data_IF_794047839631
#
_entry.id   IF_794047839631
#
_cell.length_a   1.000
_cell.length_b   1.000
_cell.length_c   1.000
_cell.angle_alpha   90.00
_cell.angle_beta   90.00
_cell.angle_gamma   90.00
#
_symmetry.space_group_name_H-M   'P 1'
#
loop_
_entity.id
_entity.type
_entity.pdbx_description
1 polymer ?
#
# COMPACT_ATOMS: atom_id res chain seq x y z
N UNK A 1 -23.91 2.02 17.34
CA UNK A 1 -22.85 2.99 16.90
C UNK A 1 -21.84 1.25 17.07
N UNK A 2 -20.71 1.15 16.05
CA UNK A 2 -18.77 0.80 16.25
C UNK A 2 -18.51 1.47 15.83
N UNK A 3 -17.24 0.91 17.17
CA UNK A 3 -15.75 2.07 17.12
C UNK A 3 -15.09 0.90 16.04
N UNK A 4 -14.04 1.83 15.91
CA UNK A 4 -12.69 1.60 14.87
C UNK A 4 -11.54 1.55 15.70
N UNK A 5 -10.89 0.66 15.93
CA UNK A 5 -9.53 0.63 16.60
C UNK A 5 -8.02 0.02 15.71
N UNK A 6 -7.36 0.82 14.90
CA UNK A 6 -5.93 0.40 14.61
C UNK A 6 -5.14 -0.37 15.76
N UNK A 7 -4.89 -1.68 15.01
CA UNK A 7 -3.81 -2.67 15.37
C UNK A 7 -2.82 -1.85 15.74
N UNK A 8 -2.23 -1.48 15.42
CA UNK A 8 -0.81 -1.31 16.17
C UNK A 8 -0.64 -0.48 17.53
N UNK A 9 -2.19 0.00 17.83
CA UNK A 9 -2.14 0.30 19.22
C UNK A 9 -2.89 -0.75 20.39
N UNK A 10 -2.94 -1.73 19.41
CA UNK A 10 -3.07 -3.04 20.85
C UNK A 10 -2.61 -3.49 21.60
N UNK A 11 -2.01 -3.65 22.72
CA UNK A 11 -1.27 -4.26 23.71
C UNK A 11 -0.86 -5.49 23.08
N UNK A 12 0.57 -5.77 22.70
CA UNK A 12 1.63 -6.34 22.68
C UNK A 12 1.82 -6.34 20.70
N UNK A 13 0.62 -5.06 20.24
CA UNK A 13 1.37 -4.57 18.74
C UNK A 13 2.45 -3.39 18.73
N UNK A 14 2.77 -2.90 17.64
CA UNK A 14 4.41 -2.57 17.30
C UNK A 14 4.54 -1.04 18.51
N UNK A 15 3.05 -0.52 18.65
CA UNK A 15 3.09 0.87 19.68
C UNK A 15 2.96 1.92 18.39
N UNK A 16 3.16 1.73 17.02
CA UNK A 16 3.05 2.79 16.06
C UNK A 16 1.72 2.61 15.15
N UNK A 17 1.34 3.32 14.37
CA UNK A 17 0.22 3.32 13.50
C UNK A 17 0.27 4.59 13.16
N UNK A 18 -0.60 4.56 11.56
CA UNK A 18 -0.56 5.46 10.44
C UNK A 18 -2.31 6.37 11.00
N UNK A 19 -2.86 5.93 11.63
CA UNK A 19 -4.03 6.40 12.44
C UNK A 19 -3.25 6.98 13.64
N UNK A 20 -2.53 7.60 14.09
CA UNK A 20 -1.84 8.67 15.13
C UNK A 20 -3.08 9.00 16.32
N UNK A 21 -3.79 9.56 15.30
CA UNK A 21 -5.03 11.02 15.94
C UNK A 21 -5.88 10.14 16.96
N UNK A 22 -6.00 8.47 16.45
CA UNK A 22 -6.80 7.58 17.76
C UNK A 22 -5.72 6.78 18.57
N UNK A 23 -4.18 6.79 18.55
CA UNK A 23 -3.26 5.95 19.09
C UNK A 23 -3.08 6.72 20.48
N UNK A 24 -4.26 6.66 21.12
CA UNK A 24 -4.54 7.65 22.51
C UNK A 24 -3.79 6.60 23.91
N UNK A 25 -2.85 6.67 24.61
CA UNK A 25 -2.29 5.92 25.81
C UNK A 25 -3.36 5.13 26.66
N UNK A 26 -4.07 6.64 27.44
CA UNK A 26 -5.12 6.79 27.98
C UNK A 26 -6.73 7.39 27.67
N UNK A 27 -6.98 7.22 27.21
CA UNK A 27 -8.64 7.35 26.99
C UNK A 27 -9.30 8.64 28.62
N UNK A 28 -9.97 9.28 28.00
CA UNK A 28 -10.16 10.21 29.11
C UNK A 28 -11.68 9.31 29.67
N UNK A 29 -11.94 9.21 30.97
CA UNK A 29 -12.81 8.81 31.85
C UNK A 29 -14.24 9.25 30.86
N UNK A 30 -14.33 10.38 30.89
CA UNK A 30 -16.00 10.76 30.41
C UNK A 30 -16.21 9.99 29.45
N UNK A 31 -15.22 10.31 28.36
CA UNK A 31 -15.34 9.80 26.61
C UNK A 31 -15.89 8.01 26.74
N UNK A 32 -14.76 7.32 28.14
CA UNK A 32 -14.79 5.93 27.85
C UNK A 32 -16.40 5.49 28.55
N UNK A 33 -16.97 6.54 29.41
CA UNK A 33 -17.99 6.51 29.82
C UNK A 33 -19.40 6.37 28.90
N UNK A 34 -19.00 7.72 28.17
CA UNK A 34 -19.79 7.50 27.51
C UNK A 34 -20.00 6.56 26.09
N UNK A 35 -18.93 6.01 25.78
CA UNK A 35 -18.39 4.89 24.80
C UNK A 35 -18.92 3.59 25.34
N UNK A 36 -19.04 3.30 26.18
CA UNK A 36 -19.25 2.26 27.52
C UNK A 36 -21.21 1.81 27.10
N UNK A 37 -21.79 3.29 27.00
CA UNK A 37 -23.25 3.61 26.87
C UNK A 37 -24.08 2.95 25.38
N UNK A 38 -23.09 3.39 24.28
CA UNK A 38 -23.33 3.73 23.12
C UNK A 38 -23.01 3.03 21.81
N UNK A 39 -21.45 2.07 22.59
CA UNK A 39 -20.66 1.25 21.25
C UNK A 39 -21.57 -0.05 21.56
N UNK A 40 -21.95 -0.59 20.30
CA UNK A 40 -22.63 -2.13 20.43
C UNK A 40 -21.16 -2.92 20.25
N UNK A 41 -20.23 -2.47 19.37
CA UNK A 41 -18.49 -3.44 19.18
C UNK A 41 -17.69 -2.40 18.96
N UNK A 42 -16.79 -2.92 19.04
CA UNK A 42 -15.01 -2.55 18.64
C UNK A 42 -14.55 -3.17 17.24
N UNK A 43 -14.56 -2.91 16.36
CA UNK A 43 -13.71 -3.76 15.47
C UNK A 43 -12.12 -3.21 15.16
N UNK A 44 -11.41 -3.95 14.68
CA UNK A 44 -9.78 -3.78 14.41
C UNK A 44 -9.38 -3.29 13.08
N UNK A 45 -8.74 -2.90 12.64
CA UNK A 45 -7.97 -2.60 11.34
C UNK A 45 -6.68 -2.50 11.35
N UNK A 46 -5.89 -2.61 10.56
CA UNK A 46 -4.40 -2.72 9.61
C UNK A 46 -3.98 -1.50 9.46
N UNK A 47 -2.93 -1.20 9.53
CA UNK A 47 -2.14 -0.18 8.52
C UNK A 47 -2.64 -0.04 7.19
N UNK A 48 -2.24 -1.65 6.51
CA UNK A 48 -2.60 -1.72 5.29
C UNK A 48 -4.43 -1.59 4.67
N UNK A 49 -4.75 -1.61 5.61
CA UNK A 49 -6.47 -1.76 5.49
C UNK A 49 -6.56 0.24 5.36
N UNK A 50 -5.91 0.68 6.88
CA UNK A 50 -6.43 2.42 7.02
C UNK A 50 -5.82 2.93 5.22
N UNK A 51 -4.31 2.51 5.05
CA UNK A 51 -3.75 2.85 3.58
C UNK A 51 -4.47 2.65 2.24
N UNK A 52 -5.19 1.71 1.77
CA UNK A 52 -6.06 1.29 1.16
C UNK A 52 -7.49 2.03 1.31
N UNK A 53 -8.01 2.38 2.34
CA UNK A 53 -8.83 3.59 2.45
C UNK A 53 -8.57 4.57 2.66
N UNK A 54 -7.36 5.28 2.64
CA UNK A 54 -6.64 6.55 2.37
C UNK A 54 -6.91 6.85 0.22
N UNK A 55 -6.25 5.38 -0.07
CA UNK A 55 -6.21 5.62 -1.56
C UNK A 55 -7.49 5.66 -2.17
N UNK A 56 -8.31 5.02 -2.00
CA UNK A 56 -9.55 5.02 -2.21
C UNK A 56 -10.52 6.32 -2.00
N UNK A 57 -10.14 6.87 -0.91
CA UNK A 57 -11.12 8.27 -0.77
C UNK A 57 -10.66 8.98 -1.42
N UNK A 58 -9.79 9.37 -1.58
CA UNK A 58 -8.45 9.92 -2.38
C UNK A 58 -8.94 10.14 -3.92
N UNK A 59 -9.10 8.92 -4.50
CA UNK A 59 -9.35 8.63 -5.93
C UNK A 59 -10.67 8.44 -6.39
N UNK A 60 -11.88 8.31 -5.19
CA UNK A 60 -13.65 8.28 -5.72
C UNK A 60 -14.22 9.59 -5.09
N UNK A 61 -13.59 10.35 -3.99
CA UNK A 61 -14.68 11.61 -3.23
C UNK A 61 -13.20 12.63 -3.55
N UNK A 62 -11.99 12.06 -3.93
CA UNK A 62 -11.26 13.71 -3.94
C UNK A 62 -10.61 14.37 -2.55
N UNK A 63 -11.60 13.50 -1.51
CA UNK A 63 -11.39 13.95 0.04
C UNK A 63 -9.52 13.58 0.56
N UNK A 64 -8.85 14.38 0.95
CA UNK A 64 -7.76 13.99 1.82
C UNK A 64 -8.06 13.84 2.92
N UNK A 65 -8.22 12.60 3.78
CA UNK A 65 -8.26 12.01 5.06
C UNK A 65 -6.86 11.36 5.88
N UNK A 66 -6.89 12.09 6.60
CA UNK A 66 -5.80 11.03 7.74
C UNK A 66 -6.16 9.49 8.03
N UNK A 67 -4.98 9.30 8.34
CA UNK A 67 -5.10 7.77 8.79
C UNK A 67 -6.35 7.57 9.80
N UNK A 68 -6.85 8.44 10.87
CA UNK A 68 -7.31 8.41 11.84
C UNK A 68 -8.89 8.86 11.27
N UNK A 69 -8.89 9.73 10.64
CA UNK A 69 -10.13 9.59 9.88
C UNK A 69 -10.70 8.71 8.78
N UNK A 70 -9.64 7.67 8.67
CA UNK A 70 -9.79 6.47 7.40
C UNK A 70 -10.28 5.52 8.14
N UNK A 71 -10.58 5.16 9.57
CA UNK A 71 -10.51 3.72 9.98
C UNK A 71 -11.56 2.93 9.61
N UNK A 72 -12.99 4.25 9.61
CA UNK A 72 -14.16 3.51 9.18
C UNK A 72 -14.32 3.09 7.99
N UNK A 73 -13.93 3.93 7.13
CA UNK A 73 -13.88 3.30 5.92
C UNK A 73 -13.14 1.97 5.59
N UNK A 74 -11.55 1.79 6.20
CA UNK A 74 -11.32 0.68 6.38
C UNK A 74 -12.14 -0.85 6.68
N UNK A 75 -12.66 -0.53 8.24
CA UNK A 75 -13.32 -1.44 8.14
C UNK A 75 -14.62 -1.66 7.36
N UNK A 76 -15.16 -1.06 6.83
CA UNK A 76 -16.07 -1.20 5.60
C UNK A 76 -16.00 -2.02 4.67
N UNK A 77 -14.54 -1.44 4.08
CA UNK A 77 -13.84 -2.09 2.70
C UNK A 77 -13.63 -3.54 3.06
N UNK A 78 -12.64 -4.02 4.02
CA UNK A 78 -12.85 -5.21 5.33
C UNK A 78 -13.63 -6.35 5.88
N UNK A 79 -14.76 -5.71 5.41
CA UNK A 79 -15.98 -6.16 5.50
C UNK A 79 -16.01 -6.85 7.16
N UNK A 80 -15.31 -5.52 8.39
CA UNK A 80 -15.54 -5.52 9.52
C UNK A 80 -17.16 -5.21 10.24
N UNK A 81 -18.00 -4.77 9.60
CA UNK A 81 -18.72 -4.42 10.15
C UNK A 81 -20.21 -5.18 9.15
N UNK A 82 -20.91 -5.97 9.81
CA UNK A 82 -21.61 -6.57 9.18
C UNK A 82 -23.48 -5.67 9.55
N UNK A 83 -24.16 -5.92 8.85
CA UNK A 83 -25.61 -5.25 8.56
C UNK A 83 -26.50 -4.92 7.28
N UNK A 84 -28.09 -4.81 7.73
CA UNK A 84 -28.64 -4.28 6.10
C UNK A 84 -28.69 -3.16 6.44
N UNK A 85 -28.64 -2.24 5.79
CA UNK A 85 -29.31 -1.07 5.05
C UNK A 85 -27.85 0.31 4.80
N UNK A 86 -28.31 1.46 4.78
CA UNK A 86 -27.29 2.73 4.74
C UNK A 86 -26.40 2.45 6.36
N UNK A 87 -25.14 2.60 5.91
CA UNK A 87 -23.88 2.92 6.96
C UNK A 87 -23.57 4.03 6.71
N UNK A 88 -23.78 5.25 7.94
CA UNK A 88 -22.81 6.44 7.80
C UNK A 88 -21.46 6.04 8.41
N UNK A 89 -20.47 6.90 7.92
CA UNK A 89 -19.06 6.60 8.36
C UNK A 89 -18.34 8.53 8.67
N UNK A 90 -18.02 8.51 9.83
CA UNK A 90 -17.40 9.73 10.29
C UNK A 90 -16.17 10.13 9.39
N UNK A 91 -15.91 11.25 9.01
CA UNK A 91 -14.72 11.39 8.08
C UNK A 91 -13.83 12.55 9.18
N UNK A 92 -13.38 12.15 10.04
CA UNK A 92 -13.08 13.71 10.96
C UNK A 92 -11.84 14.18 10.95
N UNK A 93 -10.60 13.87 10.17
CA UNK A 93 -10.05 14.68 9.85
C UNK A 93 -9.01 14.60 8.69
N UNK A 94 -8.02 15.34 8.45
CA UNK A 94 -7.24 15.72 6.97
C UNK A 94 -6.05 16.06 7.21
N UNK A 95 -5.96 16.31 8.72
CA UNK A 95 -4.20 16.66 8.98
C UNK A 95 -2.89 16.11 8.89
N UNK A 96 -2.79 15.22 7.18
CA UNK A 96 -2.16 14.14 7.03
C UNK A 96 -0.81 14.93 6.49
N UNK A 97 0.59 14.32 7.16
CA UNK A 97 2.14 14.89 6.65
C UNK A 97 2.03 14.76 4.92
N UNK A 98 2.47 15.32 4.20
CA UNK A 98 2.22 15.02 3.09
C UNK A 98 3.64 13.61 3.09
N UNK A 99 4.57 13.69 3.62
CA UNK A 99 5.54 12.58 3.09
C UNK A 99 4.85 11.46 3.86
N UNK A 100 4.16 10.56 4.84
CA UNK A 100 3.71 9.77 5.20
C UNK A 100 2.26 9.66 3.96
N UNK A 101 1.40 10.71 3.88
CA UNK A 101 0.72 10.60 2.15
C UNK A 101 1.60 9.77 0.82
N UNK A 102 2.22 10.67 0.42
CA UNK A 102 2.94 9.67 -0.74
C UNK A 102 3.63 8.84 -0.48
N UNK A 103 3.82 7.88 1.04
CA UNK A 103 4.17 6.59 1.67
C UNK A 103 2.57 5.57 1.52
N UNK A 104 1.78 6.86 1.59
CA UNK A 104 0.78 5.64 1.95
C UNK A 104 0.06 5.47 0.09
N UNK A 105 0.14 6.41 -0.64
CA UNK A 105 -0.32 6.16 -1.50
C UNK A 105 0.77 5.26 -2.73
N UNK A 106 2.25 5.14 -2.64
CA UNK A 106 2.85 4.18 -2.96
C UNK A 106 2.15 2.62 -2.20
N UNK A 107 2.37 2.37 -1.49
CA UNK A 107 1.95 1.57 -0.45
C UNK A 107 0.19 0.75 -0.82
N UNK A 108 -0.72 1.51 -1.42
CA UNK A 108 -1.79 1.42 -1.49
C UNK A 108 -2.06 1.12 -3.70
N UNK A 109 -1.21 1.83 -4.28
CA UNK A 109 -0.72 1.63 -5.57
C UNK A 109 0.04 -0.18 -5.69
N UNK A 110 1.08 -0.58 -5.06
CA UNK A 110 1.68 -1.38 -4.69
C UNK A 110 0.64 -2.80 -4.53
N UNK A 111 -0.68 -2.39 -3.25
CA UNK A 111 -1.24 -3.33 -2.97
C UNK A 111 -2.59 -3.78 -4.09
N UNK A 112 -2.79 -2.58 -4.53
CA UNK A 112 -4.28 -3.06 -5.91
C UNK A 112 -3.17 -3.61 -6.69
N UNK A 113 -1.78 -3.61 -7.03
CA UNK A 113 -1.06 -3.52 -8.30
C UNK A 113 -1.21 -2.74 -9.19
N UNK A 114 -1.22 -1.56 -9.11
CA UNK A 114 -1.00 -0.64 -9.63
C UNK A 114 0.79 -0.21 -9.55
N UNK A 115 1.51 -0.38 -8.70
CA UNK A 115 3.15 -0.47 -8.89
C UNK A 115 3.35 -1.95 -8.69
N UNK A 116 4.11 -2.46 -9.30
CA UNK A 116 4.84 -3.35 -9.53
C UNK A 116 6.31 -2.83 -9.26
N UNK A 117 6.79 -3.14 -8.19
CA UNK A 117 8.30 -3.40 -7.91
C UNK A 117 8.90 -4.76 -8.09
N UNK A 118 10.12 -5.14 -8.71
CA UNK A 118 10.58 -6.30 -9.30
C UNK A 118 12.16 -5.95 -9.65
N UNK A 119 12.54 -7.12 -9.47
CA UNK A 119 14.20 -7.20 -9.26
C UNK A 119 14.51 -8.19 -10.85
N UNK A 120 15.55 -7.88 -11.26
CA UNK A 120 15.77 -8.51 -12.36
C UNK A 120 17.49 -8.69 -12.43
N UNK A 121 17.74 -9.22 -13.69
CA UNK A 121 19.44 -9.26 -13.93
C UNK A 121 19.48 -9.39 -15.06
N UNK A 122 20.67 -8.58 -15.65
CA UNK A 122 20.77 -8.19 -17.20
C UNK A 122 22.52 -8.41 -17.38
N UNK A 123 23.41 -9.58 -18.93
CA UNK A 123 25.09 -9.55 -18.59
C UNK A 123 25.56 -8.14 -18.97
N UNK A 124 26.51 -8.27 -17.56
CA UNK A 124 27.09 -6.44 -18.39
C UNK A 124 27.85 -6.28 -19.28
N UNK A 125 27.20 -6.15 -20.43
CA UNK A 125 27.18 -5.63 -21.27
C UNK A 125 26.64 -4.33 -22.25
N UNK A 126 27.47 -3.61 -23.12
CA UNK A 126 26.72 -2.10 -23.25
C UNK A 126 25.20 -2.73 -24.07
N UNK A 127 24.58 -2.05 -23.57
CA UNK A 127 23.10 -2.71 -24.58
C UNK A 127 22.41 -2.69 -23.88
N UNK A 128 22.57 -3.87 -23.06
CA UNK A 128 21.74 -4.86 -22.54
C UNK A 128 20.70 -4.41 -21.61
N UNK A 129 21.42 -3.14 -21.29
CA UNK A 129 19.61 -2.44 -20.19
C UNK A 129 18.68 -1.70 -21.38
N UNK A 130 19.39 -1.17 -22.35
CA UNK A 130 18.66 -0.46 -23.27
C UNK A 130 17.89 -1.69 -24.24
N UNK A 131 18.25 -2.65 -24.38
CA UNK A 131 17.34 -3.55 -24.84
C UNK A 131 15.99 -4.06 -23.61
N UNK A 132 16.00 -4.49 -22.77
CA UNK A 132 15.08 -4.67 -21.65
C UNK A 132 14.45 -3.39 -21.69
N UNK A 133 14.69 -2.11 -21.13
CA UNK A 133 14.30 -0.71 -21.50
C UNK A 133 13.44 -0.81 -22.45
N UNK A 134 13.60 -0.89 -23.86
CA UNK A 134 12.84 -1.15 -25.18
C UNK A 134 11.83 -1.95 -25.20
N UNK A 135 11.71 -3.55 -24.62
CA UNK A 135 10.75 -4.39 -24.74
C UNK A 135 10.00 -3.74 -23.89
N UNK A 136 10.48 -3.21 -22.55
CA UNK A 136 9.19 -2.35 -21.70
C UNK A 136 8.65 -1.73 -22.33
N UNK A 137 9.05 -0.96 -22.92
CA UNK A 137 8.65 0.26 -23.79
C UNK A 137 7.27 -0.49 -25.02
N UNK A 138 8.02 -1.21 -25.68
CA UNK A 138 7.19 -1.88 -27.03
C UNK A 138 5.97 -2.36 -25.92
N UNK A 139 5.94 -3.19 -24.92
CA UNK A 139 5.09 -3.60 -23.87
C UNK A 139 3.54 -2.68 -23.73
N UNK A 140 4.57 -1.77 -23.65
CA UNK A 140 3.71 -0.69 -23.06
C UNK A 140 3.43 -0.14 -21.55
N UNK A 141 4.57 -0.87 -20.82
CA UNK A 141 4.60 -0.51 -19.69
C UNK A 141 5.66 0.70 -19.12
N UNK A 142 5.01 1.91 -18.27
CA UNK A 142 5.31 2.59 -17.51
C UNK A 142 6.57 2.92 -17.04
N UNK A 143 7.79 3.11 -17.30
CA UNK A 143 8.46 2.91 -16.01
C UNK A 143 9.17 4.22 -14.78
N UNK A 144 8.80 3.98 -13.70
CA UNK A 144 8.96 5.07 -12.64
C UNK A 144 9.81 5.21 -12.07
N UNK A 145 10.77 3.94 -12.02
CA UNK A 145 12.13 4.07 -11.22
C UNK A 145 12.99 2.72 -12.39
N UNK A 146 14.15 3.00 -12.41
CA UNK A 146 15.92 2.04 -12.56
C UNK A 146 16.47 2.26 -11.78
N UNK A 147 16.88 1.33 -10.85
CA UNK A 147 17.66 0.84 -10.02
C UNK A 147 18.97 0.20 -10.39
N UNK A 148 20.05 0.52 -11.29
CA UNK A 148 20.83 -0.30 -11.56
C UNK A 148 22.64 -0.72 -10.75
N UNK A 149 22.80 -1.63 -10.25
CA UNK A 149 23.55 -1.91 -8.78
C UNK A 149 24.10 -3.42 -10.20
N UNK A 150 25.76 -2.51 -10.14
CA UNK A 150 27.10 -3.57 -10.08
C UNK A 150 27.74 -4.63 -9.06
N UNK A 151 27.51 -3.82 -7.96
CA UNK A 151 27.96 -4.71 -6.90
C UNK A 151 26.95 -5.19 -5.23
N UNK A 152 26.16 -6.23 -6.11
CA UNK A 152 25.80 -7.06 -4.56
C UNK A 152 26.45 -8.21 -4.61
N UNK A 153 25.90 -8.88 -3.61
CA UNK A 153 26.65 -9.91 -2.80
C UNK A 153 26.06 -11.03 -3.64
N UNK A 154 24.79 -11.11 -4.24
CA UNK A 154 23.69 -11.77 -4.65
C UNK A 154 24.12 -11.94 -6.36
N UNK A 155 24.60 -11.08 -7.17
CA UNK A 155 24.98 -10.60 -8.18
C UNK A 155 26.02 -11.78 -8.58
N UNK A 156 25.81 -12.76 -10.10
CA UNK A 156 26.67 -13.42 -10.55
C UNK A 156 27.47 -12.18 -11.46
N UNK A 157 28.91 -13.05 -11.34
CA UNK A 157 30.07 -13.02 -12.32
C UNK A 157 29.36 -12.67 -13.86
N UNK A 158 29.82 -10.81 -14.27
CA UNK A 158 29.32 -10.94 -15.75
C UNK A 158 28.11 -10.37 -16.15
N UNK A 159 27.00 -10.60 -14.60
CA UNK A 159 26.18 -9.97 -14.71
C UNK A 159 25.59 -8.38 -13.88
N UNK A 160 24.57 -7.85 -14.10
CA UNK A 160 24.27 -6.56 -13.37
C UNK A 160 22.30 -6.95 -12.99
N UNK A 161 22.62 -6.63 -11.67
CA UNK A 161 21.47 -6.17 -10.85
C UNK A 161 20.38 -5.15 -11.40
N UNK A 162 19.49 -5.10 -11.19
CA UNK A 162 17.89 -4.05 -11.67
C UNK A 162 17.15 -4.41 -10.67
N UNK A 163 16.87 -2.67 -9.89
CA UNK A 163 15.19 -3.12 -9.52
C UNK A 163 14.80 -1.99 -10.56
N UNK A 164 13.21 -2.77 -10.80
CA UNK A 164 12.80 -1.62 -11.38
C UNK A 164 11.03 -1.43 -10.88
N UNK A 165 10.75 -0.46 -10.82
CA UNK A 165 9.35 -0.04 -10.17
C UNK A 165 8.29 0.40 -11.55
N UNK A 166 7.37 -0.20 -12.26
CA UNK A 166 6.61 0.02 -13.20
C UNK A 166 5.35 0.43 -13.00
N UNK A 167 4.22 1.02 -13.71
CA UNK A 167 3.25 1.06 -14.04
C UNK A 167 2.17 -0.36 -14.02
N UNK A 168 1.35 -0.49 -13.34
CA UNK A 168 0.77 -1.72 -14.21
C UNK A 168 -0.81 -1.15 -13.69
N UNK A 169 -1.87 -2.09 -14.29
CA UNK A 169 -3.67 -1.85 -14.30
C UNK A 169 -4.44 -1.98 -13.48
N UNK A 170 -3.52 -3.54 -12.63
CA UNK A 170 -4.19 -4.22 -11.44
C UNK A 170 -2.83 -5.65 -11.40
N UNK A 171 -3.51 -6.64 -10.16
CA UNK A 171 -2.86 -7.40 -10.40
C UNK A 171 -2.58 -8.54 -10.50
N UNK A 172 -3.54 -8.82 -12.19
CA UNK A 172 -3.27 -9.59 -13.31
C UNK A 172 -2.24 -8.86 -14.41
N UNK A 173 -2.33 -7.96 -14.50
CA UNK A 173 -0.95 -7.01 -14.95
C UNK A 173 0.08 -7.56 -15.17
N UNK A 174 0.05 -7.30 -13.80
CA UNK A 174 1.45 -7.68 -12.91
C UNK A 174 2.12 -8.97 -13.45
N UNK A 175 1.26 -10.18 -13.26
CA UNK A 175 1.71 -11.52 -13.07
C UNK A 175 2.00 -11.55 -14.71
N UNK A 176 1.18 -10.86 -15.52
CA UNK A 176 1.15 -11.08 -17.20
C UNK A 176 2.60 -10.81 -17.75
N UNK A 177 3.04 -9.43 -17.00
CA UNK A 177 4.13 -8.53 -17.12
C UNK A 177 5.74 -9.61 -17.11
N UNK A 178 5.74 -10.22 -15.54
CA UNK A 178 6.51 -10.77 -14.65
C UNK A 178 6.57 -12.43 -16.27
N UNK A 179 5.48 -12.90 -16.40
CA UNK A 179 5.47 -14.04 -17.47
C UNK A 179 6.18 -13.26 -18.63
N UNK A 180 5.77 -12.29 -18.81
CA UNK A 180 6.45 -11.97 -20.56
C UNK A 180 7.96 -11.83 -20.41
N UNK A 181 8.38 -10.96 -19.37
CA UNK A 181 9.90 -10.72 -18.98
C UNK A 181 10.56 -11.87 -18.68
N UNK A 182 9.88 -13.11 -18.71
CA UNK A 182 10.39 -14.50 -18.33
C UNK A 182 10.51 -15.12 -19.65
N UNK A 183 9.76 -14.75 -20.59
CA UNK A 183 9.50 -15.56 -21.59
C UNK A 183 11.09 -14.73 -22.73
N UNK A 184 10.85 -13.24 -22.15
CA UNK A 184 12.38 -12.89 -23.10
C UNK A 184 13.37 -12.98 -22.63
N UNK A 185 14.01 -14.57 -21.52
CA UNK A 185 14.31 -14.77 -20.98
C UNK A 185 15.02 -14.07 -19.68
N UNK A 186 14.44 -12.99 -19.09
CA UNK A 186 15.25 -12.15 -17.71
C UNK A 186 14.62 -13.01 -16.41
N UNK A 187 15.42 -13.00 -15.87
CA UNK A 187 15.06 -13.45 -14.51
C UNK A 187 14.07 -12.51 -13.41
N UNK A 188 12.97 -12.32 -13.19
CA UNK A 188 11.88 -11.85 -12.47
C UNK A 188 11.52 -12.35 -11.53
N UNK A 189 12.10 -11.18 -10.07
CA UNK A 189 11.49 -11.82 -8.94
C UNK A 189 10.57 -10.78 -8.26
N UNK A 190 9.68 -10.89 -7.47
CA UNK A 190 8.28 -9.99 -7.50
C UNK A 190 8.75 -9.51 -5.98
N UNK A 191 9.54 -8.28 -6.02
CA UNK A 191 8.99 -7.61 -4.79
C UNK A 191 8.11 -7.06 -3.71
N UNK A 192 7.44 -6.18 -4.60
CA UNK A 192 6.27 -5.86 -4.01
C UNK A 192 5.45 -6.01 -5.25
#
# INVERSE_FOLDING_TARGET
>A
MVGVQAAGTLPGGPGFTIADGIAVKKPGELTMSILEEVLDEIVIVTDEEIAEAIVLLLERTKLVVEGAGAVGVAALLNGRVSGDGAVGVLLSGGNIDATLLISVMRRGLTLSGRYLVLRSRVPDRPGELAKLLSLLGEARVNIVEVEHSREAADIPIGETGLTLTVLTRDSEHCDQLIATMQDWGYPVERIA
#
